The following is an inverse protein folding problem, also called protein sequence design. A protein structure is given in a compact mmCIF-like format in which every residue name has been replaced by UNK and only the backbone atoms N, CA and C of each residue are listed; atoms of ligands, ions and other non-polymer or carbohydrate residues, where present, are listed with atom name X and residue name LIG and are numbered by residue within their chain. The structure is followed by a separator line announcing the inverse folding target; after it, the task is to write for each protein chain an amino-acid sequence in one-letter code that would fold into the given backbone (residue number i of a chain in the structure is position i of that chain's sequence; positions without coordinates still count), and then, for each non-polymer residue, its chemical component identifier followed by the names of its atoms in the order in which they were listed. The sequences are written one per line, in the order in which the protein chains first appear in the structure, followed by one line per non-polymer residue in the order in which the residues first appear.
data_IF_360453124421
#
_entry.id   IF_360453124421
#
_cell.length_a   1.000
_cell.length_b   1.000
_cell.length_c   1.000
_cell.angle_alpha   90.00
_cell.angle_beta   90.00
_cell.angle_gamma   90.00
#
_symmetry.space_group_name_H-M   'P 1'
#
loop_
_entity.id
_entity.type
_entity.pdbx_description
1 polymer ?
#
# COMPACT_ATOMS: atom_id res chain seq x y z
N UNK A 1 -4.47 11.17 14.82
CA UNK A 1 -5.22 11.67 15.65
C UNK A 1 -6.39 10.54 15.84
N UNK A 2 -7.57 10.00 14.68
CA UNK A 2 -8.30 9.35 14.89
C UNK A 2 -8.15 7.55 14.99
N UNK A 3 -6.79 7.32 14.26
CA UNK A 3 -5.81 5.88 14.50
C UNK A 3 -6.07 6.02 16.40
N UNK A 4 -5.03 7.27 17.14
CA UNK A 4 -4.59 7.09 18.22
C UNK A 4 -5.82 7.17 18.99
N UNK A 5 -6.67 7.64 19.13
CA UNK A 5 -7.86 8.13 19.42
C UNK A 5 -8.28 6.45 19.92
N UNK A 6 -9.16 5.54 18.24
CA UNK A 6 -9.91 4.56 18.17
C UNK A 6 -9.10 3.55 18.45
N UNK A 7 -7.72 3.01 18.45
CA UNK A 7 -6.98 1.85 18.35
C UNK A 7 -6.01 2.20 19.04
N UNK A 8 -4.70 2.86 18.52
CA UNK A 8 -3.15 2.73 18.85
C UNK A 8 -3.01 3.29 20.25
N UNK A 9 -4.26 4.15 20.58
CA UNK A 9 -3.81 4.18 22.16
C UNK A 9 -3.75 3.45 23.16
N UNK A 10 -4.76 2.04 22.93
CA UNK A 10 -4.51 0.73 23.53
C UNK A 10 -3.54 0.03 22.98
N UNK A 11 -3.17 -0.20 21.83
CA UNK A 11 -2.15 -0.97 21.18
C UNK A 11 -0.67 -0.56 21.14
N UNK A 12 -0.52 0.14 20.99
CA UNK A 12 0.89 0.78 20.71
C UNK A 12 1.71 0.24 19.44
N UNK A 13 1.32 0.14 18.61
CA UNK A 13 1.93 -0.20 17.26
C UNK A 13 3.22 0.96 16.95
N UNK A 14 4.21 0.77 16.78
CA UNK A 14 4.92 1.62 15.88
C UNK A 14 4.24 2.21 14.67
N UNK A 15 4.43 3.68 13.99
CA UNK A 15 3.52 4.31 12.96
C UNK A 15 4.97 4.20 11.99
N UNK A 16 4.66 4.19 10.93
CA UNK A 16 6.03 4.28 9.43
C UNK A 16 5.25 5.33 8.84
N UNK A 17 5.37 6.45 8.65
CA UNK A 17 5.61 7.40 7.48
C UNK A 17 6.13 8.07 6.63
N UNK A 18 6.42 7.38 5.36
CA UNK A 18 6.90 7.58 4.46
C UNK A 18 6.06 8.48 3.86
N UNK A 19 7.18 9.10 2.98
CA UNK A 19 7.22 10.39 2.68
C UNK A 19 8.18 10.90 1.63
N UNK A 20 8.18 12.16 0.44
CA UNK A 20 8.89 12.54 -0.62
C UNK A 20 9.73 13.80 0.30
N UNK A 21 9.02 14.61 0.32
CA UNK A 21 9.21 16.23 0.84
C UNK A 21 8.92 17.08 1.98
N UNK A 22 8.79 16.21 3.36
CA UNK A 22 7.91 16.37 4.75
C UNK A 22 9.47 17.75 4.79
N UNK A 23 9.01 18.70 5.51
CA UNK A 23 9.92 19.02 6.07
C UNK A 23 9.80 19.57 7.81
N UNK A 24 10.51 19.94 8.57
CA UNK A 24 10.43 20.45 9.55
C UNK A 24 8.92 20.45 10.70
N UNK A 25 8.29 21.66 9.91
CA UNK A 25 6.59 21.56 10.34
C UNK A 25 5.68 20.49 10.05
N UNK A 26 6.14 20.00 9.32
CA UNK A 26 5.49 18.66 8.88
C UNK A 26 5.39 17.57 9.87
N UNK A 27 6.56 17.21 10.25
CA UNK A 27 7.07 16.65 11.21
C UNK A 27 6.70 16.79 12.71
N UNK A 28 6.67 18.18 12.63
CA UNK A 28 6.65 18.64 14.03
C UNK A 28 5.28 18.94 14.43
N UNK A 29 4.30 19.05 13.39
CA UNK A 29 2.97 19.05 13.37
C UNK A 29 1.63 17.40 13.33
N UNK A 30 2.79 16.02 12.98
CA UNK A 30 2.27 15.15 13.42
C UNK A 30 3.05 14.71 14.61
N UNK A 31 3.90 14.96 15.12
CA UNK A 31 4.39 14.87 16.33
C UNK A 31 3.49 15.07 17.17
N UNK A 32 2.71 16.49 17.20
CA UNK A 32 1.61 17.20 18.15
C UNK A 32 0.80 16.36 18.34
N UNK A 33 0.32 16.08 17.10
CA UNK A 33 -1.19 15.69 16.90
C UNK A 33 -1.52 13.52 17.32
N UNK A 34 -0.44 12.64 17.43
CA UNK A 34 -0.39 11.45 17.32
C UNK A 34 0.30 11.21 18.73
N UNK A 35 -0.19 10.27 19.31
CA UNK A 35 0.84 9.68 20.61
C UNK A 35 1.59 8.54 20.34
N UNK A 36 0.94 8.12 18.93
CA UNK A 36 1.86 7.16 18.70
C UNK A 36 3.39 7.12 18.70
N UNK A 37 4.22 6.10 18.41
CA UNK A 37 5.50 6.03 18.25
C UNK A 37 5.90 6.22 16.92
N UNK A 38 6.32 7.47 16.21
CA UNK A 38 6.25 7.92 14.70
C UNK A 38 7.75 8.07 14.53
N UNK A 39 7.70 7.02 12.95
CA UNK A 39 8.86 7.38 12.29
C UNK A 39 8.51 7.77 11.22
N UNK A 40 9.58 8.44 10.46
CA UNK A 40 9.66 9.44 9.23
C UNK A 40 10.54 8.10 8.51
N UNK A 41 10.42 8.05 6.99
CA UNK A 41 10.94 7.33 6.20
C UNK A 41 10.92 8.49 4.73
N UNK A 42 11.98 8.61 4.23
CA UNK A 42 11.94 9.40 2.99
C UNK A 42 12.25 8.51 2.06
N UNK A 43 11.14 8.46 0.88
CA UNK A 43 10.97 8.10 -0.55
C UNK A 43 11.81 9.11 -1.29
N UNK A 44 11.76 7.97 -2.33
CA UNK A 44 12.69 8.49 -3.76
C UNK A 44 11.89 8.30 -4.35
N UNK A 45 10.39 8.52 -5.74
CA UNK A 45 10.03 7.98 -6.10
C UNK A 45 10.42 8.55 -7.13
N UNK A 46 11.71 8.18 -7.94
CA UNK A 46 12.26 8.27 -9.06
C UNK A 46 11.85 6.52 -10.28
N UNK A 47 12.18 7.56 -11.29
CA UNK A 47 11.41 6.83 -12.44
C UNK A 47 12.39 5.94 -13.01
N UNK A 48 11.96 4.41 -13.38
CA UNK A 48 12.96 3.42 -13.56
C UNK A 48 14.30 4.15 -14.46
N UNK A 49 15.40 3.96 -14.28
CA UNK A 49 16.12 3.78 -15.21
C UNK A 49 15.82 3.24 -17.00
N UNK A 50 15.32 2.08 -17.07
CA UNK A 50 14.55 1.58 -18.09
C UNK A 50 13.87 2.03 -19.02
N UNK A 51 13.39 2.78 -18.34
CA UNK A 51 12.06 3.92 -18.90
C UNK A 51 12.55 5.64 -19.36
N UNK A 52 12.03 6.30 -20.40
CA UNK A 52 12.92 7.48 -20.76
C UNK A 52 12.10 8.33 -20.37
N UNK A 53 12.25 9.51 -19.75
CA UNK A 53 11.51 10.34 -19.44
C UNK A 53 11.05 11.36 -20.03
N UNK A 54 11.17 11.10 -21.61
CA UNK A 54 11.29 11.94 -22.56
C UNK A 54 9.56 11.80 -23.16
N UNK A 55 9.20 10.17 -22.94
CA UNK A 55 8.19 9.58 -23.37
C UNK A 55 6.92 9.51 -22.57
N UNK A 56 7.63 9.47 -21.18
CA UNK A 56 6.68 9.79 -20.22
C UNK A 56 5.75 10.67 -19.75
N UNK A 57 4.73 11.27 -20.11
CA UNK A 57 4.02 12.32 -19.93
C UNK A 57 3.96 12.90 -18.16
N UNK A 58 3.70 14.61 -18.12
CA UNK A 58 3.59 14.33 -16.73
C UNK A 58 2.23 14.26 -16.08
N UNK A 59 1.20 14.03 -17.15
CA UNK A 59 -0.06 14.01 -16.52
C UNK A 59 -1.02 12.81 -17.36
N UNK A 60 -1.49 11.72 -17.02
CA UNK A 60 -2.21 10.98 -17.84
C UNK A 60 -3.75 10.52 -17.29
N UNK A 61 -4.84 10.95 -17.88
CA UNK A 61 -6.32 10.49 -17.53
C UNK A 61 -6.75 11.41 -16.10
N UNK A 62 -5.71 12.53 -16.05
CA UNK A 62 -5.91 13.43 -14.94
C UNK A 62 -5.35 13.07 -13.58
N UNK A 63 -4.09 12.28 -14.00
CA UNK A 63 -3.24 11.77 -12.64
C UNK A 63 -1.95 12.35 -13.35
N UNK A 64 -1.30 12.83 -12.23
CA UNK A 64 -0.09 12.99 -11.94
C UNK A 64 0.84 12.58 -12.11
N UNK A 65 2.25 12.42 -12.51
CA UNK A 65 3.54 11.33 -12.38
C UNK A 65 3.54 11.31 -10.93
N UNK A 66 4.25 12.22 -9.76
CA UNK A 66 4.07 11.65 -8.75
C UNK A 66 2.66 10.95 -8.08
N UNK A 67 1.66 10.95 -8.55
CA UNK A 67 0.40 10.28 -8.12
C UNK A 67 0.32 8.34 -8.65
N UNK A 68 0.97 8.76 -10.02
CA UNK A 68 1.86 7.37 -10.56
C UNK A 68 2.73 6.46 -9.99
N UNK A 69 4.07 7.89 -9.18
CA UNK A 69 4.79 7.13 -8.70
C UNK A 69 4.46 6.55 -7.33
N UNK A 70 3.84 7.36 -6.32
CA UNK A 70 2.81 6.66 -5.26
C UNK A 70 2.59 4.83 -5.26
N UNK A 71 1.76 5.13 -6.77
CA UNK A 71 1.03 3.85 -7.10
C UNK A 71 1.93 2.77 -7.04
N UNK A 72 3.14 2.98 -7.66
CA UNK A 72 4.15 2.29 -8.02
C UNK A 72 5.01 2.10 -6.54
N UNK A 73 5.61 2.84 -5.72
CA UNK A 73 5.83 2.53 -4.86
C UNK A 73 5.22 1.83 -3.68
N UNK A 74 4.09 1.86 -3.64
CA UNK A 74 2.80 0.57 -3.15
C UNK A 74 2.62 -0.55 -3.40
N UNK A 75 2.95 -0.82 -4.82
CA UNK A 75 2.59 -1.90 -5.54
C UNK A 75 4.23 -2.82 -5.66
N UNK A 76 5.15 -2.11 -5.64
CA UNK A 76 6.42 -2.71 -5.91
C UNK A 76 7.20 -2.23 -4.67
N UNK A 77 7.81 -1.37 -4.10
CA UNK A 77 8.84 -1.23 -3.45
C UNK A 77 8.70 -0.64 -1.87
N UNK A 78 7.36 -0.70 -1.80
CA UNK A 78 6.94 -0.43 0.04
C UNK A 78 7.60 -1.79 0.70
N UNK A 79 6.78 -3.25 -0.06
CA UNK A 79 6.88 -4.77 0.83
C UNK A 79 8.68 -5.10 0.82
N UNK A 80 9.27 -4.18 0.30
CA UNK A 80 10.82 -4.55 0.54
C UNK A 80 11.70 -3.44 1.62
N UNK A 81 10.85 -2.37 1.40
CA UNK A 81 11.34 -1.27 2.21
C UNK A 81 12.41 -1.94 4.05
N UNK A 82 13.34 -1.23 3.94
CA UNK A 82 14.33 -1.35 5.10
C UNK A 82 13.36 -1.50 6.46
N UNK A 83 12.42 -0.06 6.26
CA UNK A 83 12.07 -0.30 7.70
C UNK A 83 10.96 -0.65 8.16
N UNK A 84 10.43 -2.10 6.70
CA UNK A 84 9.25 -3.16 6.78
C UNK A 84 9.93 -4.35 7.41
N UNK A 85 11.64 -4.52 7.15
CA UNK A 85 11.63 -5.88 7.21
C UNK A 85 12.03 -6.33 8.46
N UNK A 86 11.35 -5.49 9.77
CA UNK A 86 11.17 -6.07 11.28
C UNK A 86 10.02 -6.73 11.44
N UNK A 87 9.21 -6.41 10.72
CA UNK A 87 7.82 -6.60 10.88
C UNK A 87 7.30 -7.63 10.21
N UNK A 88 6.43 -8.41 10.70
CA UNK A 88 5.81 -9.98 9.84
C UNK A 88 4.21 -9.41 9.63
N UNK A 89 3.44 -8.56 10.16
CA UNK A 89 2.76 -7.65 9.38
C UNK A 89 2.40 -6.46 9.70
N UNK A 90 1.76 -5.80 8.49
CA UNK A 90 1.38 -4.04 8.48
C UNK A 90 0.09 -4.22 7.95
N UNK A 91 -0.47 -3.02 8.94
CA UNK A 91 -1.64 -2.23 8.48
C UNK A 91 -1.15 -0.94 8.11
N UNK A 92 -1.48 -0.88 6.16
CA UNK A 92 -1.53 0.20 5.79
C UNK A 92 -2.97 1.11 5.76
N UNK A 93 -2.68 2.52 5.67
CA UNK A 93 -3.26 3.37 5.67
C UNK A 93 -3.18 4.57 5.35
N UNK A 94 -3.71 4.81 3.95
CA UNK A 94 -3.85 6.25 3.20
C UNK A 94 -3.61 7.18 4.44
N UNK A 95 -3.25 8.98 3.64
CA UNK A 95 -3.69 9.83 4.04
C UNK A 95 -4.99 10.36 4.55
N UNK A 96 -5.85 9.72 3.24
CA UNK A 96 -7.56 10.24 3.67
C UNK A 96 -8.78 8.86 4.40
N UNK A 97 -7.55 8.04 4.93
CA UNK A 97 -7.84 6.70 5.42
C UNK A 97 -8.40 6.75 7.65
N UNK A 98 -9.42 6.99 7.73
CA UNK A 98 -10.43 7.41 8.86
C UNK A 98 -10.37 5.87 10.18
N UNK A 99 -10.43 5.60 11.00
CA UNK A 99 -10.68 4.55 12.49
C UNK A 99 -12.05 5.60 12.95
N UNK A 100 -12.96 5.28 12.36
CA UNK A 100 -14.28 6.23 13.04
C UNK A 100 -14.61 5.77 14.37
N UNK A 101 -14.19 4.52 14.47
CA UNK A 101 -14.80 4.29 15.89
C UNK A 101 -13.69 3.36 16.36
N UNK A 102 -13.70 2.98 18.21
CA UNK A 102 -12.98 2.18 18.93
C UNK A 102 -13.12 0.94 18.23
N UNK A 103 -11.91 -0.05 17.98
CA UNK A 103 -11.89 -1.54 17.66
C UNK A 103 -12.10 -2.05 18.75
N UNK A 104 -12.98 -3.19 19.07
CA UNK A 104 -13.17 -4.15 20.43
C UNK A 104 -11.64 -5.11 20.37
N UNK A 105 -11.05 -5.43 19.28
CA UNK A 105 -10.20 -6.22 19.04
C UNK A 105 -8.90 -5.43 18.23
N UNK A 106 -7.87 -6.15 18.43
CA UNK A 106 -6.56 -6.34 17.67
C UNK A 106 -6.61 -6.90 16.18
N UNK A 107 -6.87 -5.79 15.57
CA UNK A 107 -6.69 -6.29 13.77
C UNK A 107 -5.71 -7.15 13.38
N UNK A 108 -4.35 -6.57 14.03
CA UNK A 108 -3.19 -7.32 13.61
C UNK A 108 -3.09 -8.98 14.34
N UNK A 109 -3.42 -8.34 15.73
CA UNK A 109 -3.31 -10.01 16.55
C UNK A 109 -3.96 -10.96 15.76
N UNK A 110 -5.41 -10.68 15.34
CA UNK A 110 -6.65 -11.45 14.74
C UNK A 110 -5.56 -12.00 13.47
N UNK A 111 -4.97 -11.03 12.66
CA UNK A 111 -5.03 -11.74 11.50
C UNK A 111 -3.52 -12.84 11.75
N UNK A 112 -2.66 -12.45 12.86
CA UNK A 112 -1.37 -13.26 12.91
C UNK A 112 -1.62 -14.65 13.82
N UNK A 113 -2.67 -14.46 14.78
CA UNK A 113 -3.05 -16.10 15.30
C UNK A 113 -3.86 -16.78 14.66
N UNK A 114 -4.67 -16.25 13.83
CA UNK A 114 -5.94 -17.11 12.96
C UNK A 114 -4.55 -17.49 11.21
N UNK A 115 -3.77 -16.67 11.36
CA UNK A 115 -2.46 -17.18 10.01
C UNK A 115 -3.21 -16.64 8.63
N UNK A 116 -3.76 -15.18 8.66
CA UNK A 116 -4.33 -15.05 7.60
C UNK A 116 -3.12 -13.99 7.21
N UNK A 117 -3.42 -14.13 5.72
CA UNK A 117 -1.93 -13.06 4.67
C UNK A 117 -2.35 -11.90 4.68
N UNK A 118 -3.70 -11.99 3.91
CA UNK A 118 -4.43 -10.25 3.41
C UNK A 118 -6.23 -9.98 3.90
N UNK A 119 -5.97 -8.98 4.40
CA UNK A 119 -7.15 -8.47 5.18
C UNK A 119 -7.52 -7.02 4.32
N UNK A 120 -8.97 -6.76 4.23
CA UNK A 120 -9.48 -5.48 3.41
C UNK A 120 -10.70 -5.09 3.70
N UNK A 121 -10.87 -3.91 3.41
CA UNK A 121 -12.64 -3.41 4.01
C UNK A 121 -13.05 -2.93 3.04
N UNK A 122 -12.49 -2.83 1.73
CA UNK A 122 -13.41 -2.47 0.38
C UNK A 122 -13.21 -3.47 -0.50
N UNK A 123 -13.89 -3.56 -1.50
CA UNK A 123 -13.64 -3.67 -3.12
C UNK A 123 -13.54 -3.10 -3.99
N UNK A 124 -13.20 -2.87 -5.33
CA UNK A 124 -13.31 -1.71 -6.56
C UNK A 124 -13.34 -2.79 -7.85
N UNK A 125 -13.94 -2.10 -8.99
CA UNK A 125 -13.88 -2.83 -10.33
C UNK A 125 -13.53 -1.47 -10.87
N UNK A 126 -11.59 -1.68 -11.13
CA UNK A 126 -11.27 -0.57 -12.28
C UNK A 126 -11.70 -0.64 -13.43
N UNK A 127 -11.64 0.44 -13.75
CA UNK A 127 -11.95 1.06 -15.04
C UNK A 127 -11.32 0.51 -16.01
N UNK A 128 -11.72 -0.21 -16.98
CA UNK A 128 -10.87 -0.91 -18.28
C UNK A 128 -9.91 0.47 -18.90
N UNK A 129 -10.03 1.58 -19.05
CA UNK A 129 -9.17 2.76 -19.66
C UNK A 129 -7.60 2.80 -18.58
N UNK A 130 -7.83 2.41 -17.27
CA UNK A 130 -6.66 2.47 -16.54
C UNK A 130 -5.91 1.51 -16.27
N UNK A 131 -6.29 0.19 -17.04
CA UNK A 131 -5.67 -0.69 -16.54
C UNK A 131 -5.46 -1.83 -18.16
N UNK A 132 -5.31 -0.78 -19.30
CA UNK A 132 -4.88 -0.83 -20.54
C UNK A 132 -4.20 -1.92 -20.53
N UNK A 133 -4.10 -2.94 -21.29
CA UNK A 133 -2.67 -4.02 -20.96
C UNK A 133 -2.40 -4.65 -19.92
N UNK A 134 -2.93 -4.16 -18.35
CA UNK A 134 -2.31 -4.84 -17.39
C UNK A 134 -2.72 -6.63 -17.60
N UNK A 135 -3.60 -6.93 -17.41
CA UNK A 135 -4.23 -8.45 -17.70
C UNK A 135 -3.15 -9.30 -18.63
N UNK A 136 -3.07 -8.94 -20.00
CA UNK A 136 -2.28 -9.82 -20.78
C UNK A 136 -1.02 -9.49 -20.51
N UNK A 137 -0.42 -8.43 -19.94
CA UNK A 137 0.82 -8.38 -19.57
C UNK A 137 1.09 -9.75 -18.32
N UNK A 138 -0.16 -9.37 -17.31
CA UNK A 138 -0.03 -10.44 -15.96
C UNK A 138 0.07 -11.62 -16.59
N UNK A 139 -1.05 -12.29 -17.48
CA UNK A 139 -0.77 -13.48 -18.69
C UNK A 139 0.35 -13.82 -19.21
N UNK A 140 1.04 -13.32 -20.17
CA UNK A 140 2.66 -13.88 -20.32
C UNK A 140 3.38 -13.59 -19.11
N UNK A 141 3.50 -12.86 -18.56
CA UNK A 141 4.51 -13.12 -17.33
C UNK A 141 4.59 -14.31 -16.80
N UNK A 142 3.15 -14.84 -16.25
CA UNK A 142 2.73 -15.92 -15.60
C UNK A 142 2.67 -17.38 -16.42
N UNK A 143 2.88 -17.44 -17.52
CA UNK A 143 2.71 -18.75 -18.69
C UNK A 143 4.30 -18.59 -18.57
N UNK A 144 5.55 -17.47 -18.53
CA UNK A 144 6.82 -17.85 -18.63
C UNK A 144 7.32 -18.11 -17.38
N UNK A 145 6.67 -18.04 -16.46
CA UNK A 145 7.16 -18.62 -15.52
C UNK A 145 6.69 -19.73 -14.73
N UNK A 146 5.77 -20.50 -15.47
CA UNK A 146 4.85 -21.50 -15.33
C UNK A 146 3.74 -21.84 -13.75
N UNK A 147 3.86 -20.45 -13.76
CA UNK A 147 3.11 -20.17 -12.70
C UNK A 147 1.33 -20.67 -12.67
N UNK A 148 0.47 -21.45 -12.60
CA UNK A 148 -0.46 -21.79 -12.23
C UNK A 148 -1.13 -21.67 -10.74
N UNK A 149 -2.49 -20.43 -11.69
CA UNK A 149 -3.33 -20.48 -10.76
C UNK A 149 -4.63 -20.43 -10.64
N UNK A 150 -6.01 -20.75 -9.65
CA UNK A 150 -7.01 -21.33 -9.86
C UNK A 150 -7.61 -19.77 -9.86
N UNK A 151 -7.12 -18.72 -9.33
CA UNK A 151 -7.66 -17.14 -9.05
C UNK A 151 -7.45 -16.49 -10.68
N UNK A 152 -6.59 -16.73 -11.48
CA UNK A 152 -6.67 -16.16 -12.77
C UNK A 152 -6.96 -17.17 -14.33
N UNK A 153 -8.08 -17.40 -14.07
CA UNK A 153 -8.86 -18.00 -15.08
C UNK A 153 -9.59 -16.82 -16.06
N UNK A 154 -9.67 -17.43 -17.50
CA UNK A 154 -9.88 -15.99 -18.38
C UNK A 154 -9.78 -14.95 -18.32
N UNK A 155 -10.34 -14.10 -18.81
CA UNK A 155 -10.48 -12.17 -18.72
C UNK A 155 -10.24 -12.04 -17.41
N UNK A 156 -9.55 -10.91 -16.80
CA UNK A 156 -9.68 -10.04 -15.48
C UNK A 156 -10.70 -9.13 -15.86
N UNK A 157 -11.31 -9.49 -14.89
CA UNK A 157 -12.85 -8.08 -15.32
C UNK A 157 -12.74 -7.14 -14.36
N UNK A 158 -11.23 -6.55 -13.95
CA UNK A 158 -10.63 -5.24 -13.45
C UNK A 158 -10.69 -4.97 -11.90
N UNK A 159 -11.84 -6.55 -11.21
CA UNK A 159 -12.16 -6.65 -10.19
C UNK A 159 -10.74 -6.76 -8.77
N UNK A 160 -10.63 -5.53 -7.72
CA UNK A 160 -9.37 -5.83 -6.94
C UNK A 160 -10.30 -5.71 -5.81
N UNK A 161 -8.92 -5.70 -4.48
CA UNK A 161 -9.17 -5.12 -3.14
C UNK A 161 -8.94 -3.25 -3.20
N UNK A 162 -9.68 -2.42 -2.59
CA UNK A 162 -9.65 -1.03 -2.05
C UNK A 162 -8.13 -1.15 -1.21
N UNK A 163 -6.83 -0.94 -1.67
CA UNK A 163 -5.48 -0.70 -0.94
C UNK A 163 -5.26 0.31 -0.22
N UNK A 164 -6.43 1.66 -0.35
CA UNK A 164 -6.13 2.36 0.75
C UNK A 164 -6.33 1.78 2.65
N UNK A 165 -6.57 0.81 2.48
CA UNK A 165 -6.69 0.34 3.91
C UNK A 165 -6.53 -1.39 3.61
N UNK A 166 -5.58 -1.78 4.06
CA UNK A 166 -5.16 -3.45 4.34
C UNK A 166 -4.33 -3.85 5.36
N UNK A 167 -4.49 -5.14 5.94
CA UNK A 167 -3.43 -5.64 6.82
C UNK A 167 -3.36 -6.31 5.86
N UNK A 168 -1.63 -6.60 5.60
CA UNK A 168 -1.18 -7.79 4.78
C UNK A 168 -0.01 -8.42 5.54
N UNK A 169 0.26 -9.59 5.79
CA UNK A 169 1.71 -10.37 6.01
C UNK A 169 2.60 -9.95 5.35
N UNK A 170 3.76 -9.60 5.83
CA UNK A 170 4.95 -8.73 5.04
C UNK A 170 5.21 -10.12 4.01
N UNK A 171 5.21 -11.10 4.10
CA UNK A 171 5.71 -12.18 3.01
C UNK A 171 4.59 -12.61 1.93
N UNK A 172 3.46 -11.82 2.10
CA UNK A 172 2.15 -12.16 1.28
C UNK A 172 2.39 -11.56 -0.04
N UNK A 173 3.56 -10.92 -0.16
CA UNK A 173 4.14 -10.26 -1.39
C UNK A 173 5.41 -10.38 -2.19
N UNK A 174 6.10 -11.39 -1.40
CA UNK A 174 7.63 -12.26 -1.49
C UNK A 174 6.52 -13.62 -2.46
N UNK A 175 7.49 -13.79 -3.36
CA UNK A 175 6.87 -15.35 -4.11
C UNK A 175 8.09 -15.66 -3.54
#
# INVERSE_FOLDING_TARGET
KFLDLNFNNEYKYPVLVFHENFGAAQFNMIRQISLSNITFHKVKLEIPRFLDLQQIPRWYKGFSLGFRNMIRFHAIELYDHPALQHFDYYWRLDSDSFILARLWMDPIEFMRSNDYKYGFIATMTEKEDFVEDLWEVHEAYRRSQGIVSEWFKGKWNGFGFYTNCEIARRDFWQL
#
